data_IF_676598053913
#
_entry.id   IF_676598053913
#
_cell.length_a   1.000
_cell.length_b   1.000
_cell.length_c   1.000
_cell.angle_alpha   90.00
_cell.angle_beta   90.00
_cell.angle_gamma   90.00
#
_symmetry.space_group_name_H-M   'P 1'
#
loop_
_entity.id
_entity.type
_entity.pdbx_description
1 polymer ?
2 non-polymer ?
3 non-polymer ?
4 non-polymer ?
5 water ?
#
# COMPACT_ATOMS: atom_id res chain seq x y z
N UNK A 1 14.48 22.29 3.40
CA UNK A 1 13.60 22.68 4.50
C UNK A 1 12.65 21.55 4.92
N UNK A 2 11.58 21.38 4.16
CA UNK A 2 10.56 20.37 4.47
C UNK A 2 10.91 19.00 3.92
N UNK A 3 10.55 17.96 4.65
CA UNK A 3 10.80 16.60 4.22
C UNK A 3 9.53 15.76 4.27
N UNK A 4 9.47 14.74 3.43
CA UNK A 4 8.31 13.88 3.39
C UNK A 4 7.69 13.77 2.01
N UNK A 5 6.53 13.12 1.95
CA UNK A 5 5.91 12.78 0.68
C UNK A 5 4.40 12.98 0.66
N UNK A 6 3.89 13.48 -0.46
CA UNK A 6 2.46 13.45 -0.73
C UNK A 6 2.27 12.62 -1.99
N UNK A 7 1.29 11.72 -1.97
CA UNK A 7 1.10 10.82 -3.08
C UNK A 7 -0.37 10.67 -3.42
N UNK A 8 -0.71 10.92 -4.68
CA UNK A 8 -2.03 10.62 -5.20
C UNK A 8 -2.01 9.30 -5.97
N UNK A 9 -2.99 8.46 -5.72
CA UNK A 9 -3.11 7.22 -6.47
C UNK A 9 -4.45 7.14 -7.20
N UNK A 10 -4.41 6.79 -8.47
CA UNK A 10 -5.62 6.55 -9.24
C UNK A 10 -5.56 5.12 -9.75
N UNK A 11 -6.62 4.35 -9.55
CA UNK A 11 -6.58 2.95 -9.97
C UNK A 11 -7.91 2.45 -10.52
N UNK A 12 -7.83 1.50 -11.42
CA UNK A 12 -9.02 0.86 -11.97
C UNK A 12 -8.66 -0.52 -12.52
N UNK A 13 -9.66 -1.35 -12.73
CA UNK A 13 -9.41 -2.66 -13.31
C UNK A 13 -10.48 -3.64 -12.88
N UNK A 14 -11.08 -3.32 -11.74
CA UNK A 14 -12.27 -4.02 -11.25
C UNK A 14 -12.69 -3.56 -9.86
N UNK A 15 -12.94 -4.50 -8.95
CA UNK A 15 -13.61 -4.20 -7.69
C UNK A 15 -13.12 -2.98 -6.93
N UNK A 16 -11.81 -2.73 -6.93
CA UNK A 16 -11.24 -1.69 -6.10
C UNK A 16 -10.89 -0.41 -6.87
N UNK A 17 -11.82 0.06 -7.68
CA UNK A 17 -11.66 1.30 -8.44
C UNK A 17 -11.81 2.54 -7.56
N UNK A 18 -10.97 3.54 -7.79
CA UNK A 18 -11.07 4.80 -7.08
C UNK A 18 -9.76 5.57 -7.00
N UNK A 19 -9.64 6.36 -5.94
CA UNK A 19 -8.54 7.31 -5.82
C UNK A 19 -8.17 7.49 -4.36
N UNK A 20 -6.95 7.96 -4.11
CA UNK A 20 -6.47 8.15 -2.75
C UNK A 20 -5.42 9.25 -2.69
N UNK A 21 -5.23 9.79 -1.48
CA UNK A 21 -4.20 10.78 -1.22
C UNK A 21 -3.59 10.41 0.13
N UNK A 22 -2.27 10.28 0.18
CA UNK A 22 -1.59 9.95 1.43
C UNK A 22 -0.36 10.84 1.63
N UNK A 23 -0.03 11.10 2.89
CA UNK A 23 1.14 11.90 3.22
C UNK A 23 2.03 11.10 4.19
N UNK A 24 3.34 11.14 3.96
CA UNK A 24 4.31 10.68 4.95
C UNK A 24 5.02 11.93 5.52
N UNK A 25 4.92 12.10 6.83
CA UNK A 25 5.37 13.34 7.47
C UNK A 25 6.34 13.07 8.63
N UNK A 26 7.64 13.32 8.43
CA UNK A 26 8.65 13.06 9.47
C UNK A 26 8.45 13.98 10.67
N UNK A 27 8.69 13.46 11.86
CA UNK A 27 8.73 14.34 13.03
C UNK A 27 10.08 14.32 13.72
N UNK A 28 10.89 13.31 13.39
CA UNK A 28 12.29 13.30 13.75
C UNK A 28 13.06 12.70 12.59
N UNK A 29 14.12 13.38 12.18
CA UNK A 29 14.84 12.98 10.98
C UNK A 29 16.34 13.14 11.17
N UNK A 30 17.05 12.02 11.28
CA UNK A 30 18.50 12.01 11.38
C UNK A 30 19.02 10.98 10.39
N UNK A 31 20.32 10.98 10.14
CA UNK A 31 20.87 9.98 9.22
C UNK A 31 20.53 8.54 9.66
N UNK A 32 20.69 8.25 10.94
CA UNK A 32 20.47 6.90 11.45
C UNK A 32 19.00 6.52 11.67
N UNK A 33 18.13 7.50 11.91
CA UNK A 33 16.76 7.18 12.29
C UNK A 33 15.76 8.24 11.83
N UNK A 34 14.61 7.77 11.35
CA UNK A 34 13.50 8.62 10.96
C UNK A 34 12.27 8.14 11.73
N UNK A 35 11.55 9.06 12.37
CA UNK A 35 10.25 8.74 12.96
C UNK A 35 9.23 9.58 12.19
N UNK A 36 8.09 8.98 11.85
CA UNK A 36 7.17 9.64 10.94
C UNK A 36 5.73 9.30 11.29
N UNK A 37 4.84 10.16 10.84
CA UNK A 37 3.42 9.84 10.80
C UNK A 37 3.01 9.68 9.35
N UNK A 38 1.97 8.88 9.12
CA UNK A 38 1.40 8.75 7.78
C UNK A 38 -0.11 8.91 7.92
N UNK A 39 -0.71 9.72 7.06
CA UNK A 39 -2.13 9.97 7.13
C UNK A 39 -2.69 10.08 5.73
N UNK A 40 -3.86 9.52 5.51
CA UNK A 40 -4.46 9.61 4.19
C UNK A 40 -5.89 9.14 4.16
N UNK A 41 -6.52 9.30 3.01
CA UNK A 41 -7.86 8.77 2.83
C UNK A 41 -8.04 8.37 1.38
N UNK A 42 -9.13 7.65 1.12
CA UNK A 42 -9.34 7.10 -0.20
C UNK A 42 -10.83 6.85 -0.41
N UNK A 43 -11.25 6.93 -1.67
CA UNK A 43 -12.59 6.56 -2.02
C UNK A 43 -12.45 5.48 -3.06
N UNK A 44 -12.68 4.24 -2.63
CA UNK A 44 -12.39 3.07 -3.46
C UNK A 44 -13.48 2.05 -3.20
N UNK A 45 -13.95 1.41 -4.26
CA UNK A 45 -14.96 0.37 -4.14
C UNK A 45 -16.19 0.92 -3.40
N UNK A 46 -16.55 2.15 -3.72
CA UNK A 46 -17.75 2.78 -3.16
C UNK A 46 -17.72 2.93 -1.65
N UNK A 47 -16.53 3.01 -1.07
CA UNK A 47 -16.39 3.28 0.35
C UNK A 47 -15.36 4.36 0.63
N UNK A 48 -15.64 5.20 1.61
CA UNK A 48 -14.68 6.20 2.07
C UNK A 48 -13.94 5.64 3.29
N UNK A 49 -12.61 5.56 3.20
CA UNK A 49 -11.77 5.01 4.27
C UNK A 49 -10.65 5.99 4.57
N UNK A 50 -10.35 6.22 5.85
CA UNK A 50 -9.19 7.02 6.22
C UNK A 50 -8.22 6.21 7.09
N UNK A 51 -6.96 6.63 7.11
CA UNK A 51 -5.90 5.84 7.75
C UNK A 51 -4.90 6.76 8.42
N UNK A 52 -4.47 6.38 9.61
CA UNK A 52 -3.50 7.16 10.39
C UNK A 52 -2.48 6.20 11.00
N UNK A 53 -1.19 6.48 10.80
CA UNK A 53 -0.16 5.61 11.33
C UNK A 53 1.12 6.34 11.71
N UNK A 54 2.00 5.62 12.38
CA UNK A 54 3.31 6.15 12.73
C UNK A 54 4.31 5.00 12.75
N UNK A 55 5.58 5.31 12.64
CA UNK A 55 6.59 4.27 12.77
C UNK A 55 7.97 4.86 12.83
N UNK A 56 8.96 3.98 12.84
CA UNK A 56 10.34 4.39 12.76
C UNK A 56 11.04 3.57 11.71
N UNK A 57 12.05 4.17 11.09
CA UNK A 57 12.92 3.50 10.15
C UNK A 57 14.36 3.72 10.62
N UNK A 58 15.14 2.64 10.64
CA UNK A 58 16.52 2.70 11.12
C UNK A 58 17.48 2.35 9.99
N UNK A 59 18.45 3.21 9.77
CA UNK A 59 19.29 3.11 8.58
C UNK A 59 20.74 2.68 8.84
N UNK A 60 21.19 1.73 8.04
CA UNK A 60 22.58 1.40 7.88
C UNK A 60 22.94 1.77 6.45
N UNK A 61 24.25 1.86 6.15
CA UNK A 61 24.69 2.13 4.78
C UNK A 61 24.02 1.21 3.74
N UNK A 62 23.87 -0.07 4.07
CA UNK A 62 23.34 -1.03 3.09
C UNK A 62 21.90 -1.48 3.32
N UNK A 63 21.33 -1.20 4.50
CA UNK A 63 19.95 -1.62 4.74
C UNK A 63 19.17 -0.78 5.74
N UNK A 64 17.86 -0.97 5.74
CA UNK A 64 16.96 -0.29 6.63
C UNK A 64 16.00 -1.30 7.26
N UNK A 65 15.78 -1.16 8.56
CA UNK A 65 14.75 -1.92 9.26
C UNK A 65 13.72 -0.91 9.73
N UNK A 66 12.44 -1.29 9.70
CA UNK A 66 11.39 -0.39 10.12
C UNK A 66 10.18 -1.12 10.66
N UNK A 67 9.41 -0.42 11.50
CA UNK A 67 8.13 -0.92 11.98
C UNK A 67 7.13 0.22 11.97
N UNK A 68 5.85 -0.08 11.96
CA UNK A 68 4.80 0.93 11.94
C UNK A 68 3.51 0.37 12.51
N UNK A 69 2.65 1.26 13.00
CA UNK A 69 1.35 0.87 13.52
C UNK A 69 0.31 1.78 12.93
N UNK A 70 -0.83 1.20 12.51
CA UNK A 70 -1.89 1.96 11.83
C UNK A 70 -3.26 1.75 12.47
N UNK A 71 -4.10 2.78 12.42
CA UNK A 71 -5.54 2.56 12.59
C UNK A 71 -6.22 2.83 11.25
N UNK A 72 -7.03 1.88 10.79
CA UNK A 72 -7.77 1.99 9.54
C UNK A 72 -9.25 2.16 9.84
N UNK A 73 -9.88 3.16 9.24
CA UNK A 73 -11.29 3.39 9.48
C UNK A 73 -12.09 3.53 8.20
N UNK A 74 -12.95 2.56 7.95
CA UNK A 74 -13.91 2.60 6.86
C UNK A 74 -15.14 3.33 7.37
N UNK A 75 -15.26 4.61 7.02
CA UNK A 75 -16.36 5.44 7.51
C UNK A 75 -17.71 5.06 6.92
N UNK A 76 -17.69 4.53 5.70
CA UNK A 76 -18.92 4.14 5.02
C UNK A 76 -19.61 3.00 5.75
N UNK A 77 -18.83 1.99 6.11
CA UNK A 77 -19.38 0.81 6.76
C UNK A 77 -19.15 0.80 8.26
N UNK A 78 -18.46 1.81 8.78
CA UNK A 78 -18.13 1.86 10.20
C UNK A 78 -17.34 0.62 10.60
N UNK A 79 -16.26 0.32 9.89
CA UNK A 79 -15.38 -0.79 10.25
C UNK A 79 -14.00 -0.28 10.65
N UNK A 80 -13.45 -0.86 11.70
CA UNK A 80 -12.22 -0.34 12.27
C UNK A 80 -11.19 -1.46 12.37
N UNK A 81 -9.94 -1.14 12.09
CA UNK A 81 -8.90 -2.15 12.06
C UNK A 81 -7.60 -1.60 12.60
N UNK A 82 -6.86 -2.44 13.31
CA UNK A 82 -5.49 -2.13 13.71
C UNK A 82 -4.53 -2.78 12.73
N UNK A 83 -3.51 -2.03 12.30
CA UNK A 83 -2.47 -2.59 11.46
C UNK A 83 -1.10 -2.51 12.11
N UNK A 84 -0.28 -3.53 11.88
CA UNK A 84 1.11 -3.48 12.31
C UNK A 84 1.98 -3.91 11.15
N UNK A 85 3.12 -3.24 10.96
CA UNK A 85 3.95 -3.51 9.80
C UNK A 85 5.43 -3.55 10.12
N UNK A 86 6.16 -4.37 9.37
CA UNK A 86 7.60 -4.40 9.43
C UNK A 86 8.21 -4.15 8.05
N UNK A 87 9.47 -3.69 8.05
CA UNK A 87 10.12 -3.30 6.80
C UNK A 87 11.57 -3.74 6.78
N UNK A 88 12.00 -4.26 5.64
CA UNK A 88 13.41 -4.49 5.38
C UNK A 88 13.73 -4.04 3.96
N UNK A 89 14.38 -2.89 3.84
CA UNK A 89 14.66 -2.30 2.53
C UNK A 89 16.15 -2.16 2.27
N UNK A 90 16.52 -2.16 0.99
CA UNK A 90 17.90 -1.99 0.57
C UNK A 90 17.84 -1.12 -0.69
N UNK A 91 18.99 -0.90 -1.33
CA UNK A 91 19.00 -0.29 -2.65
C UNK A 91 18.14 -1.12 -3.60
N UNK A 92 17.21 -0.46 -4.30
CA UNK A 92 16.41 -1.08 -5.36
C UNK A 92 15.54 -2.24 -4.89
N UNK A 93 15.31 -2.33 -3.58
CA UNK A 93 14.60 -3.48 -3.06
C UNK A 93 13.89 -3.10 -1.77
N UNK A 94 12.56 -3.26 -1.76
CA UNK A 94 11.77 -2.94 -0.59
C UNK A 94 10.92 -4.14 -0.21
N UNK A 95 11.16 -4.69 0.98
CA UNK A 95 10.33 -5.78 1.47
C UNK A 95 9.55 -5.33 2.72
N UNK A 96 8.28 -5.70 2.78
CA UNK A 96 7.44 -5.38 3.93
C UNK A 96 6.53 -6.54 4.31
N UNK A 97 6.21 -6.63 5.59
CA UNK A 97 5.19 -7.57 6.05
C UNK A 97 4.19 -6.76 6.86
N UNK A 98 2.90 -7.08 6.70
CA UNK A 98 1.85 -6.36 7.38
C UNK A 98 0.85 -7.32 7.99
N UNK A 99 0.37 -6.99 9.19
CA UNK A 99 -0.67 -7.74 9.86
C UNK A 99 -1.91 -6.87 9.95
N UNK A 100 -3.08 -7.49 9.82
CA UNK A 100 -4.35 -6.77 9.77
C UNK A 100 -5.28 -7.37 10.81
N UNK A 101 -5.59 -6.57 11.83
CA UNK A 101 -6.32 -7.02 13.00
C UNK A 101 -7.62 -6.25 13.25
N UNK A 102 -8.73 -6.97 13.11
CA UNK A 102 -10.07 -6.42 13.34
C UNK A 102 -10.20 -5.73 14.70
N UNK A 103 -10.82 -4.55 14.74
CA UNK A 103 -11.12 -3.85 16.00
C UNK A 103 -12.60 -3.57 16.18
N UNK A 104 -13.41 -3.94 15.21
CA UNK A 104 -14.85 -3.75 15.30
C UNK A 104 -15.54 -5.06 14.96
N UNK A 105 -16.78 -5.22 15.45
CA UNK A 105 -17.47 -6.49 15.34
C UNK A 105 -18.52 -6.57 14.26
N UNK A 106 -19.22 -7.69 14.21
CA UNK A 106 -20.30 -7.87 13.26
C UNK A 106 -21.36 -6.79 13.38
N UNK A 107 -21.81 -6.28 12.24
CA UNK A 107 -22.94 -5.36 12.20
C UNK A 107 -23.55 -5.39 10.80
N UNK A 108 -24.76 -4.86 10.65
CA UNK A 108 -25.47 -4.89 9.37
C UNK A 108 -24.59 -4.37 8.24
N UNK A 109 -24.52 -5.13 7.16
CA UNK A 109 -23.63 -4.76 6.04
C UNK A 109 -24.06 -3.50 5.29
N UNK A 110 -23.06 -2.73 4.88
CA UNK A 110 -23.23 -1.53 4.10
C UNK A 110 -23.64 -1.82 2.65
N UNK A 111 -22.99 -2.79 2.03
CA UNK A 111 -23.21 -3.06 0.60
C UNK A 111 -24.04 -4.32 0.28
N UNK A 112 -24.11 -5.25 1.23
CA UNK A 112 -24.81 -6.51 0.98
C UNK A 112 -26.08 -6.66 1.80
N UNK A 113 -27.22 -6.60 1.13
CA UNK A 113 -28.50 -6.79 1.81
C UNK A 113 -28.56 -8.18 2.42
N UNK A 114 -29.02 -8.26 3.67
CA UNK A 114 -29.21 -9.53 4.36
C UNK A 114 -27.94 -10.11 4.99
N UNK A 115 -26.86 -9.32 5.01
CA UNK A 115 -25.60 -9.77 5.60
C UNK A 115 -25.13 -8.86 6.74
N UNK A 116 -24.39 -9.44 7.68
CA UNK A 116 -23.55 -8.66 8.57
C UNK A 116 -22.15 -8.63 7.99
N UNK A 117 -21.39 -7.61 8.32
CA UNK A 117 -20.02 -7.49 7.85
C UNK A 117 -19.08 -7.09 9.00
N UNK A 118 -17.80 -7.42 8.85
CA UNK A 118 -16.74 -6.94 9.73
C UNK A 118 -15.38 -7.17 9.07
N UNK A 119 -14.33 -6.49 9.56
CA UNK A 119 -13.00 -6.69 8.96
C UNK A 119 -12.47 -8.14 9.05
N UNK A 120 -11.91 -8.65 7.96
CA UNK A 120 -11.26 -9.96 7.96
C UNK A 120 -9.83 -9.81 8.48
N UNK A 121 -9.45 -10.60 9.48
CA UNK A 121 -8.06 -10.65 9.89
C UNK A 121 -7.20 -11.29 8.79
N UNK A 122 -5.96 -10.81 8.65
CA UNK A 122 -5.03 -11.43 7.72
C UNK A 122 -3.65 -10.81 7.76
N UNK A 123 -2.85 -11.12 6.74
CA UNK A 123 -1.52 -10.54 6.61
C UNK A 123 -1.15 -10.45 5.15
N UNK A 124 -0.08 -9.72 4.85
CA UNK A 124 0.50 -9.79 3.51
C UNK A 124 2.01 -9.57 3.55
N UNK A 125 2.68 -10.00 2.50
CA UNK A 125 4.11 -9.84 2.37
C UNK A 125 4.32 -9.20 1.01
N UNK A 126 5.14 -8.15 0.97
CA UNK A 126 5.24 -7.31 -0.23
C UNK A 126 6.69 -7.07 -0.62
N UNK A 127 6.99 -7.28 -1.90
CA UNK A 127 8.31 -7.00 -2.46
C UNK A 127 8.13 -6.07 -3.64
N UNK A 128 8.97 -5.03 -3.70
CA UNK A 128 9.06 -4.18 -4.87
C UNK A 128 10.54 -4.07 -5.19
N UNK A 129 10.91 -4.43 -6.40
CA UNK A 129 12.30 -4.35 -6.80
C UNK A 129 12.42 -3.50 -8.05
N UNK A 130 13.57 -2.85 -8.20
CA UNK A 130 13.85 -2.02 -9.36
C UNK A 130 15.14 -2.48 -10.02
N UNK A 131 15.16 -2.47 -11.36
CA UNK A 131 16.34 -2.92 -12.08
C UNK A 131 17.48 -1.94 -11.81
N UNK A 132 18.58 -2.43 -11.20
CA UNK A 132 19.61 -1.45 -10.84
C UNK A 132 20.22 -0.71 -12.03
N UNK A 133 20.32 -1.40 -13.17
CA UNK A 133 20.86 -0.78 -14.39
C UNK A 133 19.83 0.08 -15.12
N UNK A 134 18.55 -0.08 -14.79
CA UNK A 134 17.49 0.77 -15.36
C UNK A 134 16.33 0.93 -14.37
N UNK A 135 16.54 1.73 -13.32
CA UNK A 135 15.64 1.78 -12.16
C UNK A 135 14.23 2.33 -12.43
N UNK A 136 13.99 2.91 -13.60
CA UNK A 136 12.62 3.30 -13.96
C UNK A 136 11.73 2.07 -14.08
N UNK A 137 12.33 0.89 -14.26
CA UNK A 137 11.59 -0.35 -14.39
C UNK A 137 11.51 -1.09 -13.05
N UNK A 138 10.28 -1.33 -12.60
CA UNK A 138 10.07 -2.05 -11.35
C UNK A 138 9.14 -3.22 -11.49
N UNK A 139 9.26 -4.14 -10.54
CA UNK A 139 8.40 -5.33 -10.48
C UNK A 139 7.83 -5.44 -9.08
N UNK A 140 6.67 -6.08 -8.96
CA UNK A 140 5.96 -6.16 -7.69
C UNK A 140 5.49 -7.59 -7.44
N UNK A 141 5.77 -8.08 -6.24
CA UNK A 141 5.29 -9.40 -5.84
C UNK A 141 4.63 -9.30 -4.47
N UNK A 142 3.38 -9.74 -4.39
CA UNK A 142 2.67 -9.72 -3.12
C UNK A 142 2.04 -11.08 -2.85
N UNK A 143 2.19 -11.58 -1.62
CA UNK A 143 1.33 -12.65 -1.17
C UNK A 143 0.43 -12.14 -0.05
N UNK A 144 -0.86 -12.36 -0.17
CA UNK A 144 -1.80 -11.94 0.86
C UNK A 144 -2.70 -13.11 1.29
N UNK A 145 -3.09 -13.10 2.55
CA UNK A 145 -3.91 -14.17 3.12
C UNK A 145 -4.91 -13.61 4.13
N UNK A 146 -6.18 -13.96 3.97
CA UNK A 146 -7.19 -13.49 4.91
C UNK A 146 -8.01 -14.65 5.45
N UNK A 147 -8.71 -14.43 6.55
CA UNK A 147 -9.38 -15.54 7.22
C UNK A 147 -10.86 -15.26 7.53
N UNK A 148 -11.69 -16.27 7.32
CA UNK A 148 -13.11 -16.18 7.62
C UNK A 148 -13.87 -17.14 6.71
N UNK A 149 -15.12 -17.42 7.04
CA UNK A 149 -15.90 -18.33 6.20
C UNK A 149 -16.28 -17.70 4.86
N UNK A 150 -16.56 -16.40 4.85
CA UNK A 150 -16.98 -15.73 3.62
C UNK A 150 -16.28 -14.39 3.43
N UNK A 151 -15.08 -14.41 2.87
CA UNK A 151 -14.26 -13.22 2.76
C UNK A 151 -14.31 -12.66 1.34
N UNK A 152 -14.34 -11.33 1.24
CA UNK A 152 -14.34 -10.66 -0.06
C UNK A 152 -12.97 -10.08 -0.40
N UNK A 153 -12.09 -10.92 -0.92
CA UNK A 153 -10.74 -10.52 -1.30
C UNK A 153 -10.73 -9.93 -2.71
N UNK A 154 -11.57 -10.49 -3.58
CA UNK A 154 -11.64 -10.07 -4.98
C UNK A 154 -12.86 -9.20 -5.25
N UNK A 155 -14.02 -9.63 -4.75
CA UNK A 155 -15.23 -8.81 -4.72
C UNK A 155 -16.25 -9.41 -3.74
N UNK A 156 -17.32 -8.68 -3.46
CA UNK A 156 -18.29 -9.13 -2.46
C UNK A 156 -19.45 -9.95 -3.03
N UNK A 157 -19.40 -10.27 -4.32
CA UNK A 157 -20.40 -11.14 -4.92
C UNK A 157 -19.92 -12.59 -4.99
N UNK A 158 -18.60 -12.78 -4.85
CA UNK A 158 -18.05 -14.13 -4.74
C UNK A 158 -17.26 -14.24 -3.44
N UNK A 159 -17.94 -14.71 -2.40
CA UNK A 159 -17.31 -14.83 -1.10
C UNK A 159 -16.58 -16.17 -0.97
N UNK A 160 -15.46 -16.17 -0.26
CA UNK A 160 -14.61 -17.36 -0.18
C UNK A 160 -14.10 -17.61 1.23
N UNK A 161 -13.84 -18.87 1.54
CA UNK A 161 -13.25 -19.24 2.82
C UNK A 161 -11.73 -19.06 2.82
N UNK A 162 -11.23 -18.30 3.79
CA UNK A 162 -9.78 -18.14 3.98
C UNK A 162 -9.02 -17.94 2.68
N UNK A 163 -9.38 -16.90 1.92
CA UNK A 163 -8.73 -16.75 0.61
C UNK A 163 -7.32 -16.19 0.71
N UNK A 164 -6.43 -16.67 -0.17
CA UNK A 164 -5.12 -16.08 -0.36
C UNK A 164 -4.95 -15.69 -1.82
N UNK A 165 -3.95 -14.88 -2.12
CA UNK A 165 -3.68 -14.49 -3.50
C UNK A 165 -2.23 -14.06 -3.69
N UNK A 166 -1.70 -14.31 -4.89
CA UNK A 166 -0.39 -13.81 -5.24
C UNK A 166 -0.55 -12.74 -6.31
N UNK A 167 0.16 -11.64 -6.16
CA UNK A 167 0.12 -10.57 -7.15
C UNK A 167 1.49 -10.46 -7.81
N UNK A 168 1.49 -10.28 -9.13
CA UNK A 168 2.72 -9.97 -9.83
C UNK A 168 2.42 -8.75 -10.68
N UNK A 169 3.30 -7.75 -10.62
CA UNK A 169 3.07 -6.54 -11.38
C UNK A 169 4.35 -5.95 -11.94
N UNK A 170 4.19 -5.09 -12.94
CA UNK A 170 5.30 -4.31 -13.46
C UNK A 170 4.87 -2.86 -13.49
N UNK A 171 5.82 -1.95 -13.29
CA UNK A 171 5.51 -0.53 -13.30
C UNK A 171 6.66 0.27 -13.90
N UNK A 172 6.34 1.46 -14.35
CA UNK A 172 7.30 2.31 -15.05
C UNK A 172 7.27 3.70 -14.42
N UNK A 173 8.44 4.22 -14.07
CA UNK A 173 8.57 5.56 -13.48
C UNK A 173 9.51 6.37 -14.37
N UNK A 174 8.97 7.03 -15.41
CA UNK A 174 9.81 7.77 -16.35
C UNK A 174 10.52 8.95 -15.68
N UNK A 175 9.82 9.59 -14.75
CA UNK A 175 10.35 10.68 -13.95
C UNK A 175 9.81 10.47 -12.54
N UNK A 176 10.48 11.03 -11.52
CA UNK A 176 10.10 10.74 -10.13
C UNK A 176 8.65 11.09 -9.80
N UNK A 177 8.11 12.08 -10.51
CA UNK A 177 6.77 12.56 -10.27
C UNK A 177 5.67 11.54 -10.56
N UNK A 178 5.88 10.59 -11.48
CA UNK A 178 4.80 9.69 -11.85
C UNK A 178 5.24 8.24 -12.09
N UNK A 179 4.42 7.32 -11.60
CA UNK A 179 4.62 5.89 -11.78
C UNK A 179 3.34 5.31 -12.36
N UNK A 180 3.46 4.47 -13.37
CA UNK A 180 2.30 3.76 -13.91
C UNK A 180 2.55 2.26 -13.85
N UNK A 181 1.50 1.47 -13.63
CA UNK A 181 1.69 0.05 -13.53
C UNK A 181 0.48 -0.81 -13.79
N UNK A 182 0.74 -2.10 -13.95
CA UNK A 182 -0.31 -3.09 -14.13
C UNK A 182 -0.02 -4.26 -13.19
N UNK A 183 -1.04 -4.67 -12.44
CA UNK A 183 -0.89 -5.73 -11.47
C UNK A 183 -1.85 -6.89 -11.77
N UNK A 184 -1.31 -8.09 -11.87
CA UNK A 184 -2.11 -9.27 -12.06
C UNK A 184 -2.16 -10.07 -10.77
N UNK A 185 -3.36 -10.48 -10.38
CA UNK A 185 -3.55 -11.21 -9.15
C UNK A 185 -4.31 -12.50 -9.39
N UNK A 186 -3.78 -13.59 -8.83
CA UNK A 186 -4.41 -14.91 -8.92
C UNK A 186 -4.62 -15.42 -7.49
N UNK A 187 -5.82 -15.90 -7.18
CA UNK A 187 -6.12 -16.34 -5.83
C UNK A 187 -6.89 -17.64 -5.73
N UNK A 188 -7.36 -17.97 -4.54
CA UNK A 188 -8.08 -19.23 -4.34
C UNK A 188 -9.36 -19.31 -5.18
N UNK A 189 -9.78 -20.54 -5.50
CA UNK A 189 -10.96 -20.76 -6.31
C UNK A 189 -10.73 -20.32 -7.74
N UNK A 190 -9.47 -20.07 -8.06
CA UNK A 190 -9.06 -19.58 -9.37
C UNK A 190 -9.64 -18.22 -9.70
N UNK A 191 -9.64 -17.35 -8.70
CA UNK A 191 -9.97 -15.94 -8.89
C UNK A 191 -8.77 -15.23 -9.52
N UNK A 192 -9.05 -14.31 -10.44
CA UNK A 192 -8.03 -13.51 -11.09
C UNK A 192 -8.58 -12.11 -11.26
N UNK A 193 -7.71 -11.11 -11.17
CA UNK A 193 -8.09 -9.76 -11.53
C UNK A 193 -6.89 -8.95 -11.96
N UNK A 194 -7.16 -7.79 -12.55
CA UNK A 194 -6.12 -6.89 -13.08
C UNK A 194 -6.34 -5.50 -12.53
N UNK A 195 -5.26 -4.85 -12.13
CA UNK A 195 -5.35 -3.50 -11.58
C UNK A 195 -4.40 -2.58 -12.35
N UNK A 196 -4.97 -1.58 -13.03
CA UNK A 196 -4.18 -0.54 -13.66
C UNK A 196 -4.11 0.62 -12.68
N UNK A 197 -2.93 1.20 -12.50
CA UNK A 197 -2.80 2.28 -11.54
C UNK A 197 -1.76 3.32 -11.92
N UNK A 198 -1.99 4.55 -11.49
CA UNK A 198 -1.04 5.62 -11.68
C UNK A 198 -0.86 6.41 -10.39
N UNK A 199 0.38 6.71 -10.03
CA UNK A 199 0.64 7.49 -8.83
C UNK A 199 1.37 8.77 -9.15
N UNK A 200 0.91 9.86 -8.54
CA UNK A 200 1.61 11.13 -8.62
C UNK A 200 2.26 11.37 -7.27
N UNK A 201 3.58 11.53 -7.31
CA UNK A 201 4.41 11.51 -6.11
C UNK A 201 5.11 12.85 -5.98
N UNK A 202 4.82 13.56 -4.90
CA UNK A 202 5.51 14.82 -4.65
C UNK A 202 6.46 14.67 -3.46
N UNK A 203 7.74 14.93 -3.69
CA UNK A 203 8.74 14.88 -2.64
C UNK A 203 9.00 16.28 -2.08
N UNK A 204 8.72 16.47 -0.79
CA UNK A 204 8.86 17.80 -0.17
C UNK A 204 10.28 18.37 -0.26
N UNK A 205 11.29 17.51 -0.21
CA UNK A 205 12.69 17.99 -0.21
C UNK A 205 13.31 18.20 -1.60
N UNK A 206 12.54 17.95 -2.66
CA UNK A 206 13.05 18.07 -4.01
C UNK A 206 12.51 19.33 -4.67
N UNK A 207 13.33 19.97 -5.50
CA UNK A 207 12.84 21.07 -6.32
C UNK A 207 11.91 20.50 -7.41
N UNK A 208 11.15 21.38 -8.05
CA UNK A 208 10.27 20.93 -9.12
C UNK A 208 11.03 20.24 -10.25
N UNK A 209 12.12 20.86 -10.70
CA UNK A 209 12.85 20.34 -11.85
C UNK A 209 13.46 18.96 -11.57
N UNK A 210 13.89 18.72 -10.34
CA UNK A 210 14.45 17.42 -9.99
C UNK A 210 13.41 16.32 -10.13
N UNK A 211 12.15 16.68 -9.89
CA UNK A 211 11.07 15.69 -9.89
C UNK A 211 10.54 15.33 -11.27
N UNK A 212 10.97 16.08 -12.28
CA UNK A 212 10.52 15.80 -13.64
C UNK A 212 11.71 15.48 -14.54
N UNK A 213 12.81 15.02 -13.94
CA UNK A 213 14.00 14.62 -14.67
C UNK A 213 14.32 13.16 -14.42
N UNK A 214 14.50 12.37 -15.51
CA UNK A 214 14.69 10.92 -15.47
C UNK A 214 15.91 10.51 -14.65
N UNK A 215 16.93 11.36 -14.60
CA UNK A 215 18.16 11.03 -13.88
C UNK A 215 17.96 10.91 -12.38
N UNK A 216 16.87 11.47 -11.84
CA UNK A 216 16.63 11.38 -10.40
C UNK A 216 15.80 10.17 -10.02
N UNK A 217 15.40 9.38 -11.00
CA UNK A 217 14.67 8.15 -10.70
C UNK A 217 15.59 7.15 -9.98
N UNK A 218 16.83 7.02 -10.44
CA UNK A 218 17.78 6.16 -9.74
C UNK A 218 17.94 6.54 -8.25
N UNK A 219 18.08 7.84 -8.00
CA UNK A 219 18.20 8.29 -6.62
C UNK A 219 17.01 7.85 -5.78
N UNK A 220 15.82 7.99 -6.36
CA UNK A 220 14.56 7.65 -5.67
C UNK A 220 14.51 6.19 -5.26
N UNK A 221 15.13 5.32 -6.05
CA UNK A 221 15.08 3.87 -5.81
C UNK A 221 16.23 3.33 -4.95
N UNK A 222 17.27 4.13 -4.72
CA UNK A 222 18.29 3.76 -3.76
C UNK A 222 17.74 3.87 -2.35
N UNK A 223 18.41 3.23 -1.40
CA UNK A 223 17.98 3.26 -0.01
C UNK A 223 17.77 4.70 0.50
N UNK A 224 18.72 5.58 0.23
CA UNK A 224 18.69 6.91 0.82
C UNK A 224 17.67 7.82 0.16
N UNK A 225 17.33 7.54 -1.11
CA UNK A 225 16.30 8.30 -1.78
C UNK A 225 14.91 7.81 -1.45
N UNK A 226 14.82 6.58 -0.95
CA UNK A 226 13.53 5.93 -0.68
C UNK A 226 13.04 6.14 0.76
N UNK A 227 13.83 6.87 1.54
CA UNK A 227 13.58 6.95 2.98
C UNK A 227 12.21 7.54 3.37
N UNK A 228 11.62 8.35 2.49
CA UNK A 228 10.32 9.00 2.76
C UNK A 228 9.15 8.38 2.00
N UNK A 229 9.40 7.23 1.37
CA UNK A 229 8.35 6.47 0.67
C UNK A 229 7.26 6.06 1.63
N UNK A 230 6.02 6.03 1.14
CA UNK A 230 4.90 5.56 1.97
C UNK A 230 5.12 4.11 2.42
N UNK A 231 4.55 3.76 3.57
CA UNK A 231 4.52 2.37 4.02
C UNK A 231 3.86 1.53 2.93
N UNK A 232 4.39 0.34 2.67
CA UNK A 232 3.78 -0.55 1.68
C UNK A 232 2.81 -1.45 2.40
N UNK A 233 1.52 -1.21 2.24
CA UNK A 233 0.52 -1.97 2.96
C UNK A 233 -0.78 -1.79 2.23
N UNK A 234 -1.79 -2.57 2.60
CA UNK A 234 -3.11 -2.42 2.02
C UNK A 234 -3.94 -1.51 2.92
N UNK A 235 -4.25 -0.30 2.44
CA UNK A 235 -5.01 0.66 3.24
C UNK A 235 -6.53 0.45 3.12
N UNK A 236 -6.95 -0.44 2.22
CA UNK A 236 -8.35 -0.85 2.12
C UNK A 236 -8.64 -1.93 3.15
N UNK A 237 -9.81 -1.86 3.79
CA UNK A 237 -10.18 -2.88 4.77
C UNK A 237 -10.96 -4.00 4.09
N UNK A 238 -10.29 -5.15 3.94
CA UNK A 238 -10.96 -6.34 3.41
C UNK A 238 -11.98 -6.86 4.42
N UNK A 239 -13.19 -7.15 3.94
CA UNK A 239 -14.29 -7.56 4.81
C UNK A 239 -14.67 -9.04 4.68
N UNK A 240 -15.21 -9.58 5.77
CA UNK A 240 -15.91 -10.85 5.71
C UNK A 240 -17.38 -10.62 6.03
N UNK A 241 -18.19 -11.62 5.70
CA UNK A 241 -19.64 -11.50 5.79
C UNK A 241 -20.29 -12.69 6.50
N UNK A 242 -21.48 -12.46 7.04
CA UNK A 242 -22.29 -13.54 7.59
C UNK A 242 -23.76 -13.13 7.47
X LIG B 1 3.17 -2.60 -2.44
X LIG C 1 5.87 -1.69 -18.18
X LIG C 1 -1.37 3.45 -16.72
X LIG C 1 -2.30 4.11 -16.02
X LIG C 1 4.98 -0.74 -17.40
X LIG C 1 -1.56 2.07 -17.29
X LIG C 1 -3.69 3.59 -15.70
X LIG C 1 -12.25 8.47 -7.81
X LIG C 1 3.51 -0.97 -17.73
X LIG C 1 -0.49 1.84 -18.36
X LIG C 1 -4.45 4.73 -15.03
X LIG C 1 2.63 0.17 -17.26
X LIG C 1 0.29 0.55 -18.13
X LIG C 1 -5.81 4.34 -14.49
X LIG C 1 1.78 0.74 -18.40
X LIG C 1 -6.48 5.52 -13.80
X LIG C 1 -7.72 5.10 -13.02
X LIG C 1 -8.94 5.94 -13.43
X LIG C 1 -9.47 6.82 -12.30
X LIG C 1 -11.81 7.75 -10.17
X LIG C 1 -10.51 6.05 -11.52
X LIG C 1 -12.75 7.61 -8.97
X LIG C 1 -10.93 4.98 -11.93
X LIG C 1 -12.90 8.12 -6.59
X LIG C 1 -14.06 8.02 -9.37
X LIG C 1 -11.05 6.53 -10.26
X LIG D 1 13.09 -2.77 15.08
X LIG D 1 6.51 -6.51 11.86
X LIG D 1 5.37 -6.92 11.29
X LIG D 1 12.97 -3.41 13.71
X LIG D 1 6.82 -6.70 13.31
X LIG D 1 4.28 -7.63 12.06
X LIG D 1 -5.86 -16.48 12.00
X LIG D 1 11.56 -3.83 13.34
X LIG D 1 8.34 -6.86 13.48
X LIG D 1 3.67 -8.66 11.12
X LIG D 1 11.52 -4.97 12.31
X LIG D 1 9.15 -5.69 12.93
X LIG D 1 2.43 -9.31 11.74
X LIG D 1 10.62 -6.10 12.78
X LIG D 1 2.01 -10.59 11.01
X LIG D 1 0.95 -11.28 11.86
X LIG D 1 0.30 -12.47 11.18
X LIG D 1 -1.22 -12.42 11.38
X LIG D 1 -3.68 -15.42 11.35
X LIG D 1 -1.79 -13.81 11.28
X LIG D 1 -4.52 -15.95 12.51
X LIG D 1 -1.09 -14.73 10.89
X LIG D 1 -5.88 -17.90 12.16
X LIG D 1 -3.82 -17.01 13.17
X LIG D 1 -3.16 -14.11 11.66
X LIG E 1 12.36 9.80 18.89
X LIG E 1 11.70 8.44 18.91
X LIG E 1 10.21 8.58 18.65
X LIG E 1 9.53 7.22 18.61
X LIG E 1 8.04 7.33 18.37
X LIG E 1 11.85 10.72 18.29
X LIG E 1 13.62 10.02 19.59
X LIG E 1 14.47 11.08 19.16
X LIG E 1 15.60 11.29 20.16
X LIG E 1 16.47 10.14 20.14
X LIG E 1 16.41 12.53 19.80
X LIG E 1 17.53 12.66 20.69
X LIG E 1 7.60 6.59 17.13
X LIG E 1 6.83 5.32 17.47
X LIG E 1 5.35 5.51 17.26
X LIG E 1 4.81 4.19 16.77
X LIG E 1 3.55 3.80 17.04
X LIG E 1 2.61 4.64 17.86
X LIG E 1 1.23 3.98 17.80
X LIG E 1 0.71 3.57 19.17
X LIG E 1 -0.50 2.63 19.04
X LIG E 1 -0.35 1.42 19.96
X LIG E 1 -1.30 0.29 19.58
X LIG E 1 -2.57 0.34 20.41
X LIG E 1 -3.76 0.82 19.59
X LIG F 1 -8.81 12.77 0.52
X LIG F 1 -9.16 12.03 -0.52
X LIG F 1 -9.54 12.71 1.84
X LIG F 1 -10.30 11.05 -0.57
X LIG F 1 -10.03 11.68 -9.73
X LIG F 1 -8.90 13.73 2.77
X LIG F 1 -10.36 10.72 -2.06
X LIG F 1 -9.01 11.16 -2.61
X LIG F 1 -8.95 11.37 -4.11
X LIG F 1 -7.87 12.40 -4.42
X LIG F 1 -7.44 12.34 -5.88
X LIG F 1 -7.30 13.72 -6.50
X LIG F 1 -8.10 13.15 -10.24
X LIG F 1 -7.09 13.56 -8.00
X LIG F 1 -9.46 12.66 -10.74
X LIG F 1 -5.98 13.31 -8.45
X LIG F 1 -11.17 11.00 -10.28
X LIG F 1 -10.34 13.77 -10.91
X LIG F 1 -8.21 13.67 -8.92
X LIG G 1 2.52 3.89 23.89
X LIG G 1 5.37 9.15 20.19
X LIG G 1 6.35 9.77 20.84
X LIG G 1 3.79 4.73 23.68
X LIG G 1 4.75 9.54 18.90
X LIG G 1 7.11 10.99 20.46
X LIG G 1 15.77 17.51 17.51
X LIG G 1 4.07 5.07 22.22
X LIG G 1 3.52 8.65 18.82
X LIG G 1 8.21 10.99 21.49
X LIG G 1 4.05 6.55 21.88
X LIG G 1 3.13 8.35 20.27
X LIG G 1 9.11 12.18 21.35
X LIG G 1 3.14 6.88 20.70
X LIG G 1 9.65 12.34 19.97
X LIG G 1 8.82 13.29 19.14
X LIG G 1 9.75 14.34 18.59
X LIG G 1 11.12 13.83 18.92
X LIG G 1 13.85 16.49 18.75
X LIG G 1 12.05 14.95 19.30
X LIG G 1 14.25 17.50 17.69
X LIG G 1 12.26 15.25 20.45
X LIG G 1 16.10 18.13 16.28
X LIG G 1 13.61 17.17 16.46
X LIG G 1 12.76 15.68 18.31
X LIG H 1 9.42 -4.55 -17.69
X LIG H 1 12.78 -6.41 -10.61
X LIG H 1 13.45 -7.00 -9.63
X LIG H 1 9.08 -5.93 -17.19
X LIG H 1 13.55 -6.10 -11.87
X LIG H 1 14.90 -7.33 -9.89
X LIG H 1 23.70 -1.69 -5.17
X LIG H 1 9.79 -6.14 -15.87
X LIG H 1 12.82 -5.04 -12.65
X LIG H 1 15.79 -6.21 -9.37
X LIG H 1 11.01 -5.24 -15.90
X LIG H 1 11.87 -5.70 -13.64
X LIG H 1 15.70 -6.10 -7.86
X LIG H 1 11.28 -4.64 -14.53
X LIG H 1 16.96 -5.42 -7.32
X LIG H 1 17.74 -6.39 -6.45
X LIG H 1 19.03 -5.76 -5.96
X LIG H 1 19.16 -5.94 -4.45
X LIG H 1 22.02 -3.34 -4.35
X LIG H 1 20.07 -4.85 -3.96
X LIG H 1 22.40 -2.43 -5.50
X LIG H 1 19.99 -4.41 -2.83
X LIG H 1 23.48 -0.81 -4.06
X LIG H 1 22.56 -3.20 -6.68
X LIG H 1 21.08 -4.30 -4.85
X LIG I 1 4.58 23.16 -2.04
X LIG I 1 3.56 22.28 -1.33
X LIG I 1 2.99 21.25 -2.31
X LIG I 1 1.98 20.30 -1.66
X LIG I 1 1.31 19.42 -2.70
X LIG I 1 4.29 23.72 -3.08
X LIG I 1 5.94 23.32 -1.54
X LIG I 1 6.34 24.50 -0.82
X LIG I 1 7.76 24.87 -1.27
X LIG I 1 7.70 25.52 -2.54
X LIG I 1 8.46 25.77 -0.26
X LIG I 1 9.79 26.06 -0.72
X LIG I 1 0.42 18.35 -2.05
X LIG I 1 -0.31 17.49 -3.09
X LIG I 1 0.67 16.87 -4.09
X LIG I 1 0.14 15.55 -4.62
X LIG I 1 0.51 15.15 -5.84
X LIG I 1 1.47 16.00 -6.65
X LIG I 1 1.10 15.95 -8.13
X LIG I 1 -0.30 16.51 -8.36
X LIG I 1 -0.94 15.98 -9.65
X LIG I 1 -2.45 16.19 -9.61
X LIG I 1 -3.23 15.01 -10.18
X LIG I 1 -3.41 15.14 -11.69
X LIG I 1 -4.59 14.31 -12.17
X LIG J 1 8.71 -10.30 11.86
X LIG J 1 2.11 -14.90 9.01
X LIG J 1 1.06 -15.64 9.32
X LIG J 1 8.58 -11.25 10.68
X LIG J 1 3.47 -15.51 8.84
X LIG J 1 1.15 -17.14 9.50
X LIG J 1 -9.23 -23.51 12.28
X LIG J 1 7.19 -11.89 10.66
X LIG J 1 4.28 -14.73 7.81
X LIG J 1 -0.07 -17.60 10.30
X LIG J 1 6.98 -12.74 9.41
X LIG J 1 4.77 -13.39 8.35
X LIG J 1 -0.32 -19.09 10.16
X LIG J 1 5.72 -13.59 9.54
X LIG J 1 -1.80 -19.38 10.07
X LIG J 1 -2.06 -20.43 9.01
X LIG J 1 -3.01 -21.50 9.52
X LIG J 1 -4.18 -20.90 10.30
X LIG J 1 -7.38 -21.91 11.62
X LIG J 1 -5.24 -21.96 10.34
X LIG J 1 -7.89 -23.35 11.56
X LIG J 1 -4.92 -23.14 10.24
X LIG J 1 -9.84 -24.77 11.94
X LIG J 1 -8.04 -23.78 10.19
X LIG J 1 -6.65 -21.64 10.43
X LIG K 1 -3.06 -20.46 5.52
X LIG K 1 -1.91 -20.37 4.54
X LIG K 1 -0.84 -19.47 5.14
X LIG K 1 0.48 -19.48 4.36
X LIG K 1 1.68 -19.41 5.29
X LIG K 1 -3.12 -19.66 6.43
X LIG K 1 -4.10 -21.48 5.45
X LIG K 1 -5.07 -21.47 4.39
X LIG K 1 -6.21 -22.44 4.76
X LIG K 1 -6.61 -22.25 6.11
X LIG K 1 -7.40 -22.21 3.84
X LIG K 1 -8.54 -22.89 4.39
X LIG K 1 2.40 -18.06 5.22
X LIG K 1 3.80 -18.21 4.62
X LIG K 1 4.73 -17.04 5.01
X LIG K 1 6.17 -17.52 4.92
X LIG K 1 7.24 -16.72 5.07
X LIG K 1 7.12 -15.24 5.35
X LIG K 1 8.46 -14.55 5.05
X LIG K 1 8.49 -13.12 5.61
X LIG K 1 8.99 -12.11 4.59
X LIG K 1 10.15 -11.28 5.15
X LIG K 1 9.95 -9.79 4.95
X LIG K 1 9.83 -9.08 6.30
X LIG K 1 10.48 -7.71 6.30
X LIG L 1 -2.08 4.45 15.97
X LIG L 1 1.82 10.65 14.26
X LIG L 1 1.58 11.60 13.39
X LIG L 1 -1.06 5.48 15.60
X LIG L 1 2.75 10.85 15.40
X LIG L 1 2.26 12.91 13.55
X LIG L 1 11.55 17.57 12.12
X LIG L 1 -1.62 6.87 15.56
X LIG L 1 2.08 10.10 16.53
X LIG L 1 2.03 13.68 12.28
X LIG L 1 -0.59 7.80 14.98
X LIG L 1 1.36 8.90 15.96
X LIG L 1 3.38 14.14 11.81
X LIG L 1 -0.14 8.94 15.87
X LIG L 1 3.78 15.35 12.58
X LIG L 1 4.24 16.42 11.66
X LIG L 1 5.18 17.34 12.39
X LIG L 1 6.18 17.99 11.47
X LIG L 1 9.65 19.19 12.27
X LIG L 1 7.40 18.44 12.23
X LIG L 1 10.56 18.40 11.37
X LIG L 1 7.61 18.15 13.38
X LIG L 1 12.50 17.23 11.11
X LIG L 1 9.78 17.51 10.59
X LIG L 1 8.41 19.23 11.63
X LIG M 1 -8.01 9.05 16.78
X LIG M 1 -6.59 13.72 11.48
X LIG M 1 -5.29 13.79 11.16
X LIG M 1 -8.13 10.56 16.75
X LIG M 1 -7.08 13.78 12.90
X LIG M 1 -4.22 13.93 12.22
X LIG M 1 5.87 21.41 9.62
X LIG M 1 -9.58 11.03 16.71
X LIG M 1 -8.56 14.19 12.90
X LIG M 1 -2.85 14.15 11.56
X LIG M 1 -10.00 11.47 15.31
X LIG M 1 -9.48 13.06 13.39
X LIG M 1 -2.70 15.53 10.94
X LIG M 1 -9.16 12.65 14.83
X LIG M 1 -1.26 16.04 11.08
X LIG M 1 -0.94 17.16 10.10
X LIG M 1 0.27 17.98 10.55
X LIG M 1 1.17 18.39 9.38
X LIG M 1 3.94 20.33 8.46
X LIG M 1 1.92 19.65 9.74
X LIG M 1 4.57 21.66 8.88
X LIG M 1 1.32 20.61 10.17
X LIG M 1 6.34 22.64 10.20
X LIG M 1 4.82 22.46 7.70
X LIG M 1 3.37 19.75 9.63
X LIG N 1 5.86 1.99 20.78
X LIG N 1 7.09 2.35 20.46
X LIG N 1 5.40 1.81 22.18
X LIG N 1 8.19 2.66 21.43
X LIG N 1 19.43 8.16 16.81
X LIG N 1 9.02 3.82 20.92
X LIG N 1 10.50 3.50 20.91
X LIG N 1 11.42 4.69 20.90
X LIG N 1 12.82 4.21 20.62
X LIG N 1 13.80 5.31 20.35
X LIG N 1 14.38 5.26 18.95
X LIG N 1 17.73 6.87 18.03
X LIG N 1 15.68 6.00 18.99
X LIG N 1 18.46 6.98 16.73
X LIG N 1 16.02 6.55 20.02
X LIG N 1 19.06 9.22 15.94
X LIG N 1 19.13 5.73 16.50
X LIG N 1 16.57 6.08 17.86
X LIG O 1 -8.19 7.10 11.63
X LIG O 1 -7.26 12.74 5.22
X LIG O 1 -6.28 13.14 4.38
X LIG O 1 -8.93 8.25 10.99
X LIG O 1 -7.34 12.98 6.70
X LIG O 1 -5.04 13.91 4.78
X LIG O 1 5.08 20.33 3.47
X LIG O 1 -7.98 9.32 10.46
X LIG O 1 -8.74 12.69 7.21
X LIG O 1 -5.28 14.78 6.00
X LIG O 1 -8.78 10.40 9.74
X LIG O 1 -8.76 12.70 8.74
X LIG O 1 -4.71 16.18 5.85
X LIG O 1 -7.90 11.57 9.30
X LIG O 1 -3.34 16.29 6.50
X LIG O 1 -2.52 17.32 5.74
X LIG O 1 -1.08 17.34 6.21
X LIG O 1 -0.16 17.59 5.02
X LIG O 1 3.13 19.50 4.78
X LIG O 1 0.93 18.56 5.43
X LIG O 1 3.61 20.55 3.79
X LIG O 1 1.07 18.86 6.60
X LIG O 1 5.37 20.91 2.19
X LIG O 1 2.84 20.43 2.58
X LIG O 1 1.78 19.18 4.44
#
# INVERSE_FOLDING_TARGET
QHYGTAEVNLQSGNNFDGSSLDFLLPFYDSEKMLAFGQVGARYIDSRFTANLGAGQRFFLPANMLGYNVFIDQDFSGDNTRLGIGGEYWRDYFKSSVNGYFRMSGWHESYNKKDYDERPANGFDIRFNGYLPSYPALGAKLIYEQYYGDNVALFNSDKLQSNPGAATVGVNYTPIPLVTMGIDYRHGTGNENDLLYSMQFRYQFDKSWSQQIEPQYVNELRTLSGSRYDLVQRNNNIILEYK
CL CL
OLC C18 C10 C9 C17 C11 C8 C24 C16 C12 C7 C15 C13 C6 C14 C5 C4 C3 C2 C21 C1 C22 O19 O25 O23 O20
OLC C18 C10 C9 C17 C11 C8 C24 C16 C12 C7 C15 C13 C6 C14 C5 C4 C3 C2 C21 C1 C22 O19 O25 O23 O20
OLB C1 C2 C3 C4 C5 O19 O20 C21 C22 O23 C24 O25 C6 C7 C8 C9 C10 C11 C12 C13 C14 C15 C16 C17 C18
OLC C10 C9 C11 C8 C24 C12 C7 C6 C5 C4 C3 C2 C21 C1 C22 O19 O25 O23 O20
OLC C18 C10 C9 C17 C11 C8 C24 C16 C12 C7 C15 C13 C6 C14 C5 C4 C3 C2 C21 C1 C22 O19 O25 O23 O20
OLC C18 C10 C9 C17 C11 C8 C24 C16 C12 C7 C15 C13 C6 C14 C5 C4 C3 C2 C21 C1 C22 O19 O25 O23 O20
OLB C1 C2 C3 C4 C5 O19 O20 C21 C22 O23 C24 O25 C6 C7 C8 C9 C10 C11 C12 C13 C14 C15 C16 C17 C18
OLC C18 C10 C9 C17 C11 C8 C24 C16 C12 C7 C15 C13 C6 C14 C5 C4 C3 C2 C21 C1 C22 O19 O25 O23 O20
OLB C1 C2 C3 C4 C5 O19 O20 C21 C22 O23 C24 O25 C6 C7 C8 C9 C10 C11 C12 C13 C14 C15 C16 C17 C18
OLC C18 C10 C9 C17 C11 C8 C24 C16 C12 C7 C15 C13 C6 C14 C5 C4 C3 C2 C21 C1 C22 O19 O25 O23 O20
OLC C18 C10 C9 C17 C11 C8 C24 C16 C12 C7 C15 C13 C6 C14 C5 C4 C3 C2 C21 C1 C22 O19 O25 O23 O20
OLC C10 C9 C11 C8 C24 C7 C6 C5 C4 C3 C2 C21 C1 C22 O19 O25 O23 O20
OLC C18 C10 C9 C17 C11 C8 C24 C16 C12 C7 C15 C13 C6 C14 C5 C4 C3 C2 C21 C1 C22 O19 O25 O23 O20
#
